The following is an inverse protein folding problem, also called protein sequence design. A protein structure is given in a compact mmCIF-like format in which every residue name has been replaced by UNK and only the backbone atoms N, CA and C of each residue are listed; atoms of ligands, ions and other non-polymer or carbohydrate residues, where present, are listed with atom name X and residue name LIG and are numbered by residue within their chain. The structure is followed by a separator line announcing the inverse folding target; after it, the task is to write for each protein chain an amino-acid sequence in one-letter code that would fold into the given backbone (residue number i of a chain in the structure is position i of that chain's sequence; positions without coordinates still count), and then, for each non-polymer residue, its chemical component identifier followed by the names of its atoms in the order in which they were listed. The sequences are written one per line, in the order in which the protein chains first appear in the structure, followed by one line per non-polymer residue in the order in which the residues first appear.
data_IF_138931429291
#
_entry.id   IF_138931429291
#
_cell.length_a   1.000
_cell.length_b   1.000
_cell.length_c   1.000
_cell.angle_alpha   90.00
_cell.angle_beta   90.00
_cell.angle_gamma   90.00
#
_symmetry.space_group_name_H-M   'P 1'
#
loop_
_entity.id
_entity.type
_entity.pdbx_description
1 polymer ?
#
# COMPACT_ATOMS: atom_id res chain seq x y z
N UNK A 1 -0.47 27.88 3.01
CA UNK A 1 0.18 27.20 3.12
C UNK A 1 0.16 25.58 2.68
N UNK A 2 0.50 24.49 2.17
CA UNK A 2 -0.21 23.92 1.64
C UNK A 2 0.49 22.35 1.89
N UNK A 3 0.51 20.94 2.40
CA UNK A 3 1.02 20.07 2.54
C UNK A 3 0.06 18.81 1.53
N UNK A 4 1.45 18.40 0.78
CA UNK A 4 1.14 17.09 -0.14
C UNK A 4 1.52 15.79 0.32
N UNK A 5 1.00 14.65 0.55
CA UNK A 5 1.32 13.74 1.39
C UNK A 5 1.13 12.47 0.28
N UNK A 6 2.12 11.73 0.01
CA UNK A 6 2.23 10.41 -0.91
C UNK A 6 1.87 9.12 -0.16
N UNK A 7 1.36 8.54 -0.20
CA UNK A 7 0.98 7.07 0.63
C UNK A 7 0.57 5.95 -0.51
N UNK A 8 1.42 4.90 0.25
CA UNK A 8 0.99 3.43 -0.46
C UNK A 8 -0.34 3.27 0.14
N UNK A 9 -1.39 2.50 -1.30
CA UNK A 9 -2.61 2.02 -1.09
C UNK A 9 -2.46 0.65 0.10
N UNK A 10 -1.35 0.57 0.70
CA UNK A 10 -1.11 -0.35 1.59
C UNK A 10 -1.61 0.19 3.33
N UNK A 11 -1.71 1.42 3.19
CA UNK A 11 -2.07 1.99 4.82
C UNK A 11 -3.44 1.37 5.27
N UNK A 12 -3.34 1.26 6.79
CA UNK A 12 -4.83 1.02 6.65
C UNK A 12 -5.60 2.05 7.11
N UNK A 13 -7.16 2.26 6.63
CA UNK A 13 -7.71 2.97 6.73
C UNK A 13 -8.24 4.45 8.01
N UNK A 14 -8.28 3.21 8.73
CA UNK A 14 -8.23 3.81 10.34
C UNK A 14 -7.90 4.84 10.89
N UNK A 15 -5.79 4.51 10.05
CA UNK A 15 -5.08 5.46 10.73
C UNK A 15 -4.90 6.28 9.67
N UNK A 16 -5.05 6.71 8.64
CA UNK A 16 -6.22 7.92 7.74
C UNK A 16 -6.66 8.43 8.23
N UNK A 17 -7.95 7.92 8.29
CA UNK A 17 -9.23 8.61 8.88
C UNK A 17 -8.81 9.45 10.40
N UNK A 18 -8.13 9.24 11.02
CA UNK A 18 -7.54 9.63 12.82
C UNK A 18 -6.74 11.13 12.21
N UNK A 19 -5.79 10.63 11.53
CA UNK A 19 -5.06 11.47 11.07
C UNK A 19 -5.86 12.71 10.25
N UNK A 20 -6.51 12.33 8.96
CA UNK A 20 -6.98 13.85 8.47
C UNK A 20 -8.11 14.90 9.61
N UNK A 21 -8.87 13.79 10.63
CA UNK A 21 -9.61 14.36 11.51
C UNK A 21 -9.10 15.54 12.78
N UNK A 22 -7.64 14.67 12.93
CA UNK A 22 -6.41 15.50 14.06
C UNK A 22 -6.00 16.75 13.06
N UNK A 23 -5.68 16.42 11.42
CA UNK A 23 -5.22 17.56 11.08
C UNK A 23 -5.81 19.00 10.76
N UNK A 24 -7.62 18.42 10.18
CA UNK A 24 -8.89 19.45 10.23
C UNK A 24 -8.54 20.30 11.19
N UNK A 25 -8.31 19.76 12.78
CA UNK A 25 -8.73 20.02 14.16
C UNK A 25 -7.57 21.25 13.66
N UNK A 26 -6.35 20.83 13.68
CA UNK A 26 -4.63 21.60 13.90
C UNK A 26 -4.40 22.22 13.06
N UNK A 27 -4.95 22.18 11.71
CA UNK A 27 -4.26 23.30 10.54
C UNK A 27 -5.73 23.73 9.47
N UNK A 28 -6.52 24.25 9.88
CA UNK A 28 -8.07 24.09 9.33
C UNK A 28 -7.29 25.14 8.19
N UNK A 29 -6.79 26.07 8.11
CA UNK A 29 -6.50 26.95 6.89
C UNK A 29 -5.14 26.53 5.84
N UNK A 30 -4.72 25.24 6.51
CA UNK A 30 -3.66 24.69 5.15
C UNK A 30 -4.47 23.52 4.10
N UNK A 31 -4.19 24.00 2.83
CA UNK A 31 -4.44 23.05 1.77
C UNK A 31 -3.27 21.41 2.56
N UNK A 32 -4.57 20.57 1.99
CA UNK A 32 -4.32 18.96 1.99
C UNK A 32 -4.53 18.31 1.10
N UNK A 33 -3.48 17.82 0.37
CA UNK A 33 -3.13 16.88 -0.90
C UNK A 33 -2.89 15.50 -0.38
N UNK A 34 -3.77 14.42 -0.38
CA UNK A 34 -3.10 13.13 -0.52
C UNK A 34 -3.19 12.66 -2.28
N UNK A 35 -1.78 11.74 -2.03
CA UNK A 35 -1.52 11.32 -3.64
C UNK A 35 -1.77 9.87 -3.29
N UNK A 36 -2.05 9.19 -3.41
CA UNK A 36 -1.58 7.63 -4.21
C UNK A 36 -0.42 6.95 -4.94
N UNK A 37 0.33 6.81 -4.46
CA UNK A 37 1.59 5.90 -5.33
C UNK A 37 2.35 4.50 -4.61
N UNK A 38 2.84 3.84 -5.46
CA UNK A 38 3.70 2.79 -5.12
C UNK A 38 4.78 3.05 -5.23
N UNK A 39 6.14 2.40 -4.49
CA UNK A 39 6.86 1.79 -4.63
C UNK A 39 8.29 3.50 -5.09
N UNK A 40 8.19 3.29 -6.36
CA UNK A 40 9.34 4.40 -7.35
C UNK A 40 8.36 5.47 -6.81
N UNK A 41 7.18 5.43 -7.42
CA UNK A 41 6.45 6.45 -7.71
C UNK A 41 6.35 7.46 -6.37
N UNK A 42 6.62 6.64 -4.81
CA UNK A 42 6.43 7.52 -3.78
C UNK A 42 7.85 8.20 -3.79
N UNK A 43 8.81 7.36 -3.88
CA UNK A 43 10.21 8.16 -4.28
C UNK A 43 10.31 9.10 -5.05
N UNK A 44 10.01 9.03 -5.76
CA UNK A 44 9.45 9.93 -6.99
C UNK A 44 9.31 11.47 -6.73
N UNK A 45 7.74 11.06 -6.12
CA UNK A 45 7.61 12.58 -5.56
C UNK A 45 7.86 13.10 -4.70
N UNK A 46 8.51 12.39 -3.37
CA UNK A 46 9.16 13.25 -2.30
C UNK A 46 10.87 13.60 -3.15
N UNK A 47 11.28 12.65 -3.92
CA UNK A 47 12.76 13.19 -4.49
C UNK A 47 12.45 14.74 -5.26
N UNK A 48 11.33 15.05 -5.86
CA UNK A 48 11.18 16.17 -6.61
C UNK A 48 10.36 17.32 -6.30
N UNK A 49 10.20 16.85 -4.59
CA UNK A 49 9.47 17.43 -3.74
C UNK A 49 7.88 18.03 -4.34
N UNK A 50 7.26 17.44 -5.20
CA UNK A 50 6.01 17.12 -5.19
C UNK A 50 5.22 16.89 -4.26
N UNK A 51 5.75 16.22 -3.59
CA UNK A 51 5.26 15.64 -2.27
C UNK A 51 6.17 16.00 -0.72
N UNK A 52 5.97 16.57 0.10
CA UNK A 52 6.67 16.25 1.28
C UNK A 52 7.01 15.25 2.35
N UNK A 53 5.84 14.33 2.19
CA UNK A 53 6.04 13.31 3.22
C UNK A 53 5.34 12.44 2.47
N UNK A 54 5.91 11.31 2.14
CA UNK A 54 5.44 9.82 1.84
C UNK A 54 5.56 8.44 2.68
N UNK A 55 4.80 7.79 2.75
CA UNK A 55 4.60 6.59 2.98
C UNK A 55 4.61 5.31 1.93
N UNK A 56 5.84 4.07 2.47
CA UNK A 56 6.31 3.52 1.80
C UNK A 56 6.19 1.82 2.40
N UNK A 57 5.85 0.89 1.34
CA UNK A 57 6.17 -0.65 2.54
C UNK A 57 7.52 -0.26 2.37
N UNK A 58 8.29 -0.77 3.48
CA UNK A 58 9.58 -0.89 3.68
C UNK A 58 10.60 -1.29 2.87
N UNK A 59 11.73 -1.05 2.75
CA UNK A 59 12.89 -1.59 1.92
C UNK A 59 13.81 -1.09 2.81
N UNK A 60 15.03 -2.07 1.92
CA UNK A 60 16.35 -1.60 2.68
C UNK A 60 17.51 -0.68 2.11
N UNK A 61 17.01 -0.11 1.32
CA UNK A 61 17.46 0.96 0.94
C UNK A 61 16.86 2.17 0.08
N UNK A 62 17.10 3.45 0.37
CA UNK A 62 16.64 4.63 -0.20
C UNK A 62 17.58 5.25 -0.46
N UNK A 63 17.37 6.19 -1.81
CA UNK A 63 18.22 7.37 -2.48
C UNK A 63 18.94 8.06 -1.23
N UNK A 64 20.12 8.85 -1.43
CA UNK A 64 20.99 9.08 -0.25
C UNK A 64 20.47 10.52 0.33
N UNK A 65 19.46 11.73 -0.70
CA UNK A 65 18.59 13.02 -0.60
C UNK A 65 17.06 12.18 0.56
N UNK A 66 16.78 10.94 0.76
CA UNK A 66 15.98 10.95 1.15
C UNK A 66 15.98 10.43 2.72
N UNK A 67 15.17 11.08 3.97
CA UNK A 67 15.13 11.03 4.91
C UNK A 67 14.14 9.96 5.02
N UNK A 68 14.25 8.77 5.91
CA UNK A 68 13.76 7.84 6.35
C UNK A 68 13.48 7.56 7.73
N UNK A 69 12.13 7.41 8.30
CA UNK A 69 12.14 6.63 9.36
C UNK A 69 10.83 5.34 9.60
N UNK A 70 11.20 4.25 9.83
CA UNK A 70 10.47 2.95 10.76
C UNK A 70 9.11 3.69 11.15
N UNK A 71 8.18 3.53 10.68
CA UNK A 71 6.90 3.82 11.50
C UNK A 71 6.25 2.01 12.43
N UNK A 72 5.84 3.04 13.78
CA UNK A 72 5.64 1.68 14.82
C UNK A 72 3.85 1.26 13.67
N UNK A 73 3.93 0.89 12.94
CA UNK A 73 2.49 0.60 11.89
C UNK A 73 2.69 -0.40 10.84
N UNK A 74 1.98 -1.25 10.93
CA UNK A 74 1.83 -2.51 9.49
C UNK A 74 0.97 -2.93 9.55
N UNK A 75 0.74 -3.47 8.37
CA UNK A 75 -0.57 -3.82 7.25
C UNK A 75 -0.53 -5.53 7.11
N UNK A 76 -1.47 -6.23 7.51
CA UNK A 76 -1.25 -7.40 7.28
C UNK A 76 -1.61 -7.50 5.52
N UNK A 77 -0.88 -8.86 4.71
CA UNK A 77 -1.62 -9.20 3.70
C UNK A 77 -1.42 -10.68 3.44
N UNK A 78 -2.91 -10.71 2.76
CA UNK A 78 -3.12 -12.25 2.52
C UNK A 78 -3.07 -12.15 0.86
N UNK A 79 -3.59 -13.11 0.19
CA UNK A 79 -3.55 -14.10 -0.61
C UNK A 79 -5.08 -14.19 -1.02
N UNK A 80 -6.21 -13.73 -2.11
CA UNK A 80 -7.69 -14.11 -2.41
C UNK A 80 -7.73 -14.63 -3.48
N UNK A 81 -8.63 -15.41 -3.64
CA UNK A 81 -9.57 -15.80 -4.92
C UNK A 81 -10.78 -15.75 -4.79
N UNK A 82 -11.67 -15.69 -5.98
CA UNK A 82 -13.15 -16.07 -6.21
C UNK A 82 -13.41 -17.38 -5.27
N UNK A 83 -14.44 -17.29 -4.66
CA UNK A 83 -15.31 -18.67 -4.41
C UNK A 83 -14.90 -19.66 -5.48
N UNK A 84 -15.10 -19.29 -6.50
CA UNK A 84 -15.05 -20.82 -7.64
C UNK A 84 -14.03 -20.34 -8.37
N UNK A 85 -12.84 -19.66 -8.38
CA UNK A 85 -11.66 -19.96 -8.86
C UNK A 85 -11.22 -21.62 -8.24
N UNK A 86 -10.55 -22.18 -9.17
CA UNK A 86 -9.65 -23.49 -8.86
C UNK A 86 -8.74 -23.67 -8.05
N UNK A 87 -7.63 -22.47 -7.33
CA UNK A 87 -7.74 -22.54 -6.14
C UNK A 87 -7.82 -22.43 -4.60
N UNK A 88 -9.36 -22.06 -4.70
CA UNK A 88 -10.57 -21.87 -3.74
C UNK A 88 -10.76 -23.02 -2.74
N UNK A 89 -10.83 -24.09 -3.44
CA UNK A 89 -10.90 -25.59 -3.03
C UNK A 89 -9.62 -26.34 -2.09
N UNK A 90 -8.52 -25.88 -2.69
CA UNK A 90 -7.33 -26.78 -1.99
C UNK A 90 -7.34 -26.11 -0.40
N UNK A 91 -6.40 -27.41 0.41
CA UNK A 91 -6.21 -26.67 1.52
C UNK A 91 -5.18 -26.03 2.09
N UNK A 92 -3.83 -26.15 0.90
CA UNK A 92 -2.82 -25.82 0.83
C UNK A 92 -2.48 -25.31 -0.51
N UNK A 93 -2.39 -24.21 -0.88
CA UNK A 93 -1.43 -23.77 -2.24
C UNK A 93 -0.08 -23.22 -2.29
N UNK A 94 0.33 -24.33 -2.83
CA UNK A 94 1.95 -23.64 -2.73
C UNK A 94 2.65 -23.03 -3.90
N UNK A 95 3.73 -21.62 -3.53
CA UNK A 95 4.05 -20.84 -4.03
C UNK A 95 4.17 -20.83 -5.88
N UNK A 96 4.71 -22.09 -5.93
CA UNK A 96 4.85 -22.27 -7.18
C UNK A 96 3.58 -22.55 -7.69
N UNK A 97 2.65 -22.97 -7.64
CA UNK A 97 0.88 -23.26 -7.81
C UNK A 97 0.78 -22.20 -8.57
N UNK A 98 1.27 -20.75 -8.04
CA UNK A 98 0.15 -19.53 -8.21
C UNK A 98 0.74 -19.04 -9.33
N UNK A 99 2.54 -19.43 -9.97
CA UNK A 99 2.67 -19.26 -11.03
C UNK A 99 1.68 -19.54 -12.48
N UNK A 100 1.03 -20.45 -12.19
CA UNK A 100 0.06 -21.11 -13.55
C UNK A 100 -1.10 -20.49 -13.40
N UNK A 101 -1.51 -19.33 -12.87
CA UNK A 101 -2.98 -18.53 -12.62
C UNK A 101 -2.09 -17.27 -13.00
N UNK A 102 -3.06 -16.11 -13.58
CA UNK A 102 -3.19 -14.83 -13.87
C UNK A 102 -3.22 -14.03 -12.05
N UNK A 103 -1.77 -13.45 -12.14
CA UNK A 103 -1.74 -12.58 -10.77
C UNK A 103 -2.52 -10.90 -11.29
N UNK A 104 -3.06 -10.48 -10.27
CA UNK A 104 -3.96 -9.12 -9.60
C UNK A 104 -2.81 -8.36 -9.49
N UNK A 105 -2.27 -7.49 -9.60
CA UNK A 105 -1.27 -6.64 -8.98
C UNK A 105 -0.82 -5.29 -9.46
N UNK A 106 -0.73 -4.91 -7.92
CA UNK A 106 -0.74 -2.97 -8.51
C UNK A 106 0.61 -2.68 -8.98
N UNK A 107 0.03 -1.51 -9.74
CA UNK A 107 1.04 -1.20 -10.47
C UNK A 107 1.84 0.50 -10.49
N UNK A 108 2.81 0.47 -10.84
CA UNK A 108 3.55 2.03 -10.58
C UNK A 108 3.30 2.52 -12.36
N UNK A 109 3.50 3.73 -12.04
CA UNK A 109 3.47 4.95 -13.25
C UNK A 109 5.29 4.96 -13.71
N UNK A 110 5.92 4.36 -12.47
CA UNK A 110 7.47 4.34 -13.18
C UNK A 110 7.31 2.85 -13.03
N UNK A 111 8.61 2.55 -14.31
CA UNK A 111 8.84 1.13 -14.62
C UNK A 111 9.29 0.44 -13.16
N UNK A 112 8.77 -0.23 -13.12
CA UNK A 112 9.77 -1.01 -12.48
C UNK A 112 10.92 -1.97 -12.88
N UNK A 113 11.99 -3.10 -12.69
CA UNK A 113 12.79 -3.87 -12.87
C UNK A 113 11.66 -5.11 -13.33
N UNK A 114 11.38 -6.05 -14.79
CA UNK A 114 10.99 -6.83 -14.71
C UNK A 114 11.17 -8.41 -13.59
N UNK A 115 10.25 -8.16 -12.43
CA UNK A 115 9.99 -9.49 -11.89
C UNK A 115 9.79 -10.85 -12.66
N UNK A 116 10.75 -11.63 -12.04
CA UNK A 116 10.76 -12.68 -13.18
C UNK A 116 9.24 -13.59 -12.60
N UNK A 117 8.08 -13.04 -12.85
CA UNK A 117 6.77 -13.91 -12.74
C UNK A 117 6.34 -14.73 -13.92
N UNK A 118 6.57 -15.98 -14.10
CA UNK A 118 6.36 -16.94 -15.18
C UNK A 118 5.05 -16.98 -15.72
N UNK A 119 3.41 -16.10 -14.61
CA UNK A 119 2.24 -16.33 -15.39
C UNK A 119 2.15 -14.91 -16.08
N UNK A 120 0.10 -14.68 -16.18
CA UNK A 120 0.12 -13.31 -16.83
C UNK A 120 -0.31 -12.55 -15.79
N UNK A 121 -0.32 -11.38 -15.69
CA UNK A 121 0.04 -10.47 -15.14
C UNK A 121 -1.41 -9.23 -15.61
N UNK A 122 -2.44 -9.16 -14.85
CA UNK A 122 -3.19 -8.01 -15.13
C UNK A 122 -2.62 -6.80 -13.62
N UNK A 123 -2.41 -5.91 -13.72
CA UNK A 123 -2.70 -4.57 -12.99
C UNK A 123 -3.51 -3.79 -13.31
N UNK A 124 -3.67 -3.20 -11.55
CA UNK A 124 -4.45 -1.84 -11.07
C UNK A 124 -3.52 -0.93 -10.81
N UNK A 125 -3.95 0.71 -10.52
CA UNK A 125 -3.38 1.84 -9.73
C UNK A 125 -3.88 1.49 -8.29
N UNK A 126 -4.94 1.40 -7.71
CA UNK A 126 -5.43 0.87 -6.37
C UNK A 126 -5.90 -0.83 -6.05
N UNK A 127 -5.99 -1.07 -4.96
CA UNK A 127 -6.65 -2.21 -3.73
C UNK A 127 -7.89 -2.20 -4.09
N UNK A 128 -8.94 -1.31 -4.45
CA UNK A 128 -10.55 -1.11 -4.69
C UNK A 128 -10.64 -2.07 -6.12
N UNK A 129 -9.99 -1.37 -7.26
CA UNK A 129 -10.01 -1.86 -8.59
C UNK A 129 -9.42 -3.59 -8.42
N UNK A 130 -8.44 -3.87 -7.76
CA UNK A 130 -8.02 -5.14 -7.67
C UNK A 130 -9.02 -5.96 -6.89
N UNK A 131 -9.56 -5.85 -5.93
CA UNK A 131 -10.23 -6.74 -5.12
C UNK A 131 -11.57 -7.07 -6.40
N UNK A 132 -12.37 -5.93 -6.55
CA UNK A 132 -13.52 -6.03 -7.90
C UNK A 132 -13.02 -6.89 -8.93
N UNK A 133 -11.66 -6.73 -9.50
CA UNK A 133 -11.00 -7.67 -10.50
C UNK A 133 -11.16 -9.50 -10.08
N UNK A 134 -10.73 -9.44 -8.49
CA UNK A 134 -10.62 -10.81 -7.47
C UNK A 134 -11.70 -11.48 -7.26
N UNK A 135 -13.11 -9.92 -7.01
CA UNK A 135 -14.39 -11.09 -6.84
C UNK A 135 -14.63 -11.72 -8.31
N UNK A 136 -14.91 -10.93 -9.64
CA UNK A 136 -15.44 -11.42 -10.31
C UNK A 136 -14.46 -12.69 -11.34
N UNK A 137 -13.18 -12.86 -10.21
CA UNK A 137 -12.76 -14.43 -10.45
C UNK A 137 -11.25 -14.25 -11.47
N UNK A 138 -10.89 -12.80 -11.84
CA UNK A 138 -10.19 -12.71 -12.76
C UNK A 138 -8.61 -13.22 -12.46
N UNK A 139 -8.36 -13.77 -11.18
CA UNK A 139 -7.17 -14.08 -10.66
C UNK A 139 -6.99 -14.38 -9.25
N UNK A 140 -5.93 -14.05 -8.96
CA UNK A 140 -5.46 -14.23 -7.53
C UNK A 140 -5.25 -13.20 -6.95
N UNK A 141 -5.13 -12.41 -6.13
CA UNK A 141 -4.63 -11.37 -5.60
C UNK A 141 -3.76 -11.17 -4.29
N UNK A 142 -2.38 -10.33 -3.97
CA UNK A 142 -2.10 -10.11 -2.58
C UNK A 142 -3.22 -8.36 -2.19
N UNK A 143 -4.03 -9.25 -1.38
CA UNK A 143 -5.11 -7.72 -0.92
C UNK A 143 -4.20 -7.32 0.87
N UNK A 144 -4.27 -6.38 1.40
CA UNK A 144 -4.73 -5.96 2.72
C UNK A 144 -5.98 -6.39 3.53
N UNK A 145 -5.93 -7.84 4.58
CA UNK A 145 -6.69 -8.65 5.15
C UNK A 145 -7.93 -7.13 5.40
N UNK A 146 -7.36 -5.86 6.14
CA UNK A 146 -8.56 -5.02 6.94
C UNK A 146 -9.06 -4.54 5.81
N UNK A 147 -8.93 -4.38 4.22
CA UNK A 147 -9.54 -3.99 3.37
C UNK A 147 -10.81 -4.92 2.95
N UNK A 148 -10.58 -6.54 2.99
CA UNK A 148 -11.22 -7.33 2.68
C UNK A 148 -12.36 -7.49 3.62
N UNK A 149 -11.95 -7.26 5.05
CA UNK A 149 -12.54 -7.17 5.67
C UNK A 149 -13.87 -6.31 6.23
N UNK A 150 -13.06 -5.31 5.57
CA UNK A 150 -14.52 -3.78 5.44
C UNK A 150 -15.48 -3.68 4.35
N UNK A 151 -15.05 -4.60 3.21
CA UNK A 151 -15.80 -4.54 2.18
C UNK A 151 -17.08 -5.80 1.86
N UNK A 152 -18.40 -5.83 1.77
CA UNK A 152 -18.90 -6.52 1.68
C UNK A 152 -19.20 -7.83 0.55
N UNK A 153 -18.41 -7.00 -0.41
CA UNK A 153 -18.65 -7.63 -1.90
C UNK A 153 -17.18 -8.55 -1.59
N UNK A 154 -15.92 -8.37 -1.01
CA UNK A 154 -15.01 -9.23 -0.74
C UNK A 154 -15.50 -10.33 0.38
N UNK A 155 -16.55 -10.88 0.87
CA UNK A 155 -16.97 -11.82 1.70
C UNK A 155 -17.39 -13.16 0.41
N UNK A 156 -16.94 -12.59 -0.52
CA UNK A 156 -17.56 -14.00 -1.66
C UNK A 156 -15.71 -14.46 -2.09
N UNK A 157 -14.59 -13.65 -1.59
CA UNK A 157 -13.65 -13.90 -1.60
C UNK A 157 -13.23 -15.08 -0.98
N UNK A 158 -12.32 -16.28 -1.22
CA UNK A 158 -11.65 -17.29 -0.72
C UNK A 158 -10.30 -16.70 -0.14
N UNK A 159 -9.59 -16.51 1.12
CA UNK A 159 -8.53 -16.00 1.28
C UNK A 159 -7.63 -17.62 1.30
N UNK A 160 -6.17 -17.59 0.86
CA UNK A 160 -5.51 -18.76 0.50
C UNK A 160 -4.46 -18.77 1.47
N UNK A 161 -4.68 -20.92 2.16
CA UNK A 161 -3.55 -20.65 2.45
C UNK A 161 -2.56 -21.26 1.72
N UNK A 162 -1.31 -20.22 1.85
CA UNK A 162 -0.19 -20.02 1.10
C UNK A 162 0.83 -20.01 2.15
N UNK A 163 2.58 -20.71 2.14
CA UNK A 163 3.41 -20.80 2.54
C UNK A 163 4.01 -19.38 2.89
N UNK A 164 4.24 -18.96 3.94
CA UNK A 164 4.83 -17.27 3.81
C UNK A 164 3.54 -16.03 3.81
N UNK A 165 2.59 -16.19 3.92
CA UNK A 165 0.89 -15.66 4.43
C UNK A 165 -0.05 -16.05 5.12
N UNK A 166 -0.36 -15.19 5.79
CA UNK A 166 -0.59 -14.13 5.69
C UNK A 166 1.13 -13.06 6.14
N UNK A 167 1.39 -11.98 5.79
CA UNK A 167 2.42 -11.77 6.11
C UNK A 167 2.32 -10.32 6.23
N UNK A 168 2.94 -9.72 7.26
CA UNK A 168 3.68 -8.61 7.76
C UNK A 168 3.86 -7.49 6.52
N UNK A 169 3.57 -6.26 6.67
CA UNK A 169 4.16 -5.09 5.79
C UNK A 169 4.81 -4.21 6.97
N UNK A 170 6.31 -3.81 6.96
CA UNK A 170 6.36 -2.15 7.74
C UNK A 170 6.05 -1.21 6.92
N UNK A 171 5.94 -0.04 7.29
CA UNK A 171 5.43 1.25 6.73
C UNK A 171 6.72 1.99 7.31
N UNK A 172 7.51 2.70 6.13
CA UNK A 172 8.87 3.62 6.15
C UNK A 172 7.79 5.25 5.92
N UNK A 173 8.22 6.38 6.89
CA UNK A 173 7.73 7.57 6.09
C UNK A 173 9.03 8.10 5.64
N UNK A 174 8.87 8.99 4.65
CA UNK A 174 9.74 9.21 3.76
C UNK A 174 9.63 10.98 3.57
N UNK A 175 10.98 11.87 3.61
CA UNK A 175 10.76 13.25 3.35
C UNK A 175 12.03 13.69 2.51
N UNK A 176 12.65 14.47 1.47
CA UNK A 176 13.69 14.90 1.53
C UNK A 176 14.46 16.02 2.24
N UNK A 177 15.68 15.43 2.20
CA UNK A 177 16.25 15.96 3.60
C UNK A 177 16.76 17.23 3.16
N UNK A 178 16.83 17.82 1.75
CA UNK A 178 16.86 19.18 1.26
C UNK A 178 15.98 20.05 1.69
N UNK A 179 14.95 19.94 1.99
CA UNK A 179 13.84 20.94 2.17
C UNK A 179 13.07 20.33 3.57
N UNK A 180 13.05 20.52 4.39
CA UNK A 180 12.20 21.12 5.49
C UNK A 180 10.92 20.22 5.14
N UNK A 181 9.82 19.86 6.18
CA UNK A 181 8.79 19.40 5.80
C UNK A 181 7.62 20.35 6.16
N UNK A 182 8.12 21.62 6.70
CA UNK A 182 7.48 22.35 7.24
C UNK A 182 6.58 22.07 8.66
N UNK A 183 5.52 23.23 8.77
CA UNK A 183 5.10 23.19 10.72
C UNK A 183 4.26 21.57 10.55
N UNK A 184 3.24 21.54 9.54
CA UNK A 184 2.16 20.86 9.26
C UNK A 184 2.87 19.47 8.77
N UNK A 185 3.65 19.42 8.49
CA UNK A 185 4.52 18.04 7.62
C UNK A 185 5.45 17.70 8.66
N UNK A 186 6.09 18.26 9.45
CA UNK A 186 6.57 17.79 11.14
C UNK A 186 5.55 17.43 12.02
N UNK A 187 4.39 18.17 12.32
CA UNK A 187 3.58 17.47 12.84
C UNK A 187 2.79 16.39 12.15
N UNK A 188 2.49 15.98 11.04
CA UNK A 188 2.48 14.76 10.10
C UNK A 188 3.05 13.62 10.78
N UNK A 189 4.63 13.61 10.53
CA UNK A 189 5.40 12.72 10.87
C UNK A 189 5.91 12.62 12.46
N UNK A 190 5.34 13.33 13.53
CA UNK A 190 5.20 12.84 14.53
C UNK A 190 4.09 12.08 14.99
N UNK A 191 2.93 12.84 14.34
CA UNK A 191 1.63 11.97 14.81
C UNK A 191 1.42 10.09 14.18
N UNK A 192 2.41 10.25 13.14
CA UNK A 192 2.34 8.98 12.54
C UNK A 192 3.51 8.03 13.85
N UNK A 193 4.56 8.58 13.75
CA UNK A 193 5.54 8.17 14.63
C UNK A 193 5.13 7.59 15.77
N UNK A 194 4.24 8.51 16.77
CA UNK A 194 3.07 8.30 18.10
C UNK A 194 1.95 7.06 18.32
N UNK A 195 1.80 6.94 16.75
CA UNK A 195 1.19 5.37 16.21
C UNK A 195 1.22 4.34 16.94
N UNK A 196 0.44 3.58 17.73
CA UNK A 196 0.87 2.14 18.11
C UNK A 196 -0.12 1.52 17.95
#
# INVERSE_FOLDING_TARGET
ARLTFVLSDTLHPDVLEDLMIQFDKRFPHTEFECLIGEDEDVVDLVQKERAQIGLIEARESYPTDIGVVRLPLQTHMAIYVAQAHPLASQNVVERDELQGWRELRLNTYLEREPTLTAGPVWSAPNYLLLLSMAVQGFGWCELPVALVEEFSAAKTLTQLNVPGWPRSIAIDLLWNKRTPPGVAGSWLREFLQEKQ
#
